data_IF_420868375555
#
_entry.id   IF_420868375555
#
_cell.length_a   1.000
_cell.length_b   1.000
_cell.length_c   1.000
_cell.angle_alpha   90.00
_cell.angle_beta   90.00
_cell.angle_gamma   90.00
#
_symmetry.space_group_name_H-M   'P 1'
#
loop_
_entity.id
_entity.type
_entity.pdbx_description
1 polymer ?
#
# COMPACT_ATOMS: atom_id res chain seq x y z
N UNK A 1 84.62 18.35 8.01
CA UNK A 1 83.59 19.42 7.14
C UNK A 1 82.22 18.72 6.91
N UNK A 2 81.49 20.58 7.00
CA UNK A 2 80.04 20.23 6.87
C UNK A 2 79.28 19.21 5.45
N UNK A 3 78.04 18.40 6.82
CA UNK A 3 76.57 18.96 6.14
C UNK A 3 75.92 17.98 6.29
N UNK A 4 75.01 18.44 7.83
CA UNK A 4 73.94 17.79 8.25
C UNK A 4 72.70 18.51 7.28
N UNK A 5 71.83 17.74 6.58
CA UNK A 5 70.10 18.16 6.48
C UNK A 5 69.47 17.13 6.70
N UNK A 6 68.67 17.22 8.26
CA UNK A 6 67.31 17.39 8.58
C UNK A 6 66.62 15.99 7.69
N UNK A 7 66.62 15.09 9.14
CA UNK A 7 64.63 14.20 8.99
C UNK A 7 63.90 15.62 8.69
N UNK A 8 62.64 14.84 8.24
CA UNK A 8 60.79 15.27 8.78
C UNK A 8 60.32 14.34 8.26
N UNK A 9 59.56 13.36 8.96
CA UNK A 9 58.19 12.99 8.90
C UNK A 9 57.08 12.65 7.41
N UNK A 10 56.93 11.32 8.04
CA UNK A 10 55.99 11.20 7.82
C UNK A 10 54.66 11.74 7.32
N UNK A 11 54.35 10.10 6.63
CA UNK A 11 52.57 10.50 5.93
C UNK A 11 52.62 9.43 4.73
N UNK A 12 51.77 8.13 5.05
CA UNK A 12 51.15 7.55 3.66
C UNK A 12 49.72 8.28 4.89
N UNK A 13 48.55 7.73 3.78
CA UNK A 13 48.02 6.88 3.02
C UNK A 13 47.51 7.98 1.81
N UNK A 14 47.39 7.71 0.67
CA UNK A 14 46.29 7.18 -0.59
C UNK A 14 44.64 7.48 -0.10
N UNK A 15 44.75 8.68 -0.47
CA UNK A 15 43.39 9.44 -0.41
C UNK A 15 43.01 10.35 -1.29
N UNK A 16 43.28 10.49 -2.12
CA UNK A 16 42.76 11.91 -2.90
C UNK A 16 43.19 11.65 -4.73
N UNK A 17 42.07 11.05 -5.32
CA UNK A 17 41.39 11.19 -6.61
C UNK A 17 40.19 10.10 -6.24
N UNK A 18 39.10 10.40 -6.36
CA UNK A 18 37.79 10.10 -6.57
C UNK A 18 36.21 11.43 -6.04
N UNK A 19 36.74 12.58 -6.56
CA UNK A 19 35.74 13.52 -6.22
C UNK A 19 35.93 14.14 -7.44
N UNK A 20 34.75 13.87 -8.83
CA UNK A 20 34.77 14.38 -9.60
C UNK A 20 33.23 13.68 -10.28
N UNK A 21 32.25 14.24 -9.51
CA UNK A 21 30.72 14.05 -9.84
C UNK A 21 30.59 13.98 -11.38
N UNK A 22 29.49 13.30 -11.84
CA UNK A 22 28.33 14.18 -11.76
C UNK A 22 26.95 13.48 -11.31
N UNK A 23 26.51 14.37 -10.23
CA UNK A 23 25.40 15.54 -10.56
C UNK A 23 24.56 14.79 -11.57
N UNK A 24 24.53 13.67 -11.80
CA UNK A 24 23.37 13.39 -12.76
C UNK A 24 21.74 13.78 -11.53
N UNK A 25 21.60 14.87 -11.59
CA UNK A 25 20.09 15.61 -11.27
C UNK A 25 19.36 14.93 -12.50
N UNK A 26 18.92 14.04 -12.88
CA UNK A 26 17.80 13.49 -13.67
C UNK A 26 17.17 13.92 -12.87
N UNK A 27 16.14 15.70 -13.80
CA UNK A 27 15.25 16.68 -12.96
C UNK A 27 13.97 15.67 -13.28
N UNK A 28 13.23 15.50 -11.99
CA UNK A 28 12.04 15.17 -11.73
C UNK A 28 11.13 16.43 -13.19
N UNK A 29 10.73 15.95 -14.38
CA UNK A 29 10.14 16.62 -15.07
C UNK A 29 8.71 16.26 -14.48
N UNK A 30 8.23 17.64 -13.88
CA UNK A 30 6.52 16.95 -13.85
C UNK A 30 5.99 17.91 -15.03
N UNK A 31 5.83 16.31 -15.59
CA UNK A 31 4.74 16.46 -16.99
C UNK A 31 3.48 16.30 -16.09
N UNK A 32 2.93 17.66 -15.71
CA UNK A 32 1.10 17.79 -15.39
C UNK A 32 0.45 16.46 -16.18
N UNK A 33 0.40 16.06 -14.61
CA UNK A 33 -0.94 15.14 -14.85
C UNK A 33 -1.87 15.46 -13.52
N UNK A 34 -2.96 16.17 -14.07
CA UNK A 34 -4.50 16.15 -13.06
C UNK A 34 -4.85 15.29 -12.36
N UNK A 35 -3.65 14.84 -11.62
CA UNK A 35 -4.37 13.73 -11.00
C UNK A 35 -3.60 13.68 -9.37
N UNK A 36 -5.13 14.22 -8.73
CA UNK A 36 -4.81 14.05 -7.24
C UNK A 36 -3.85 13.50 -6.45
N UNK A 37 -3.27 13.18 -6.46
CA UNK A 37 -2.05 11.90 -5.47
C UNK A 37 -1.74 12.58 -4.87
N UNK A 38 -2.02 12.39 -3.44
CA UNK A 38 -2.53 12.25 -2.16
C UNK A 38 -0.94 11.57 -1.94
N UNK A 39 0.23 11.74 -1.38
CA UNK A 39 1.38 10.93 -1.32
C UNK A 39 0.87 9.83 -0.03
N UNK A 40 0.70 8.56 -0.21
CA UNK A 40 -0.11 7.47 0.77
C UNK A 40 1.05 7.27 1.64
N UNK A 41 1.77 8.59 1.87
CA UNK A 41 3.47 8.20 3.00
C UNK A 41 2.41 7.96 4.20
N UNK A 42 2.43 6.86 5.06
CA UNK A 42 1.83 6.63 6.37
C UNK A 42 0.94 7.20 6.84
N UNK A 43 -0.17 6.68 6.64
CA UNK A 43 -1.90 6.82 7.23
C UNK A 43 -1.29 6.44 8.55
N UNK A 44 -0.95 6.95 9.63
CA UNK A 44 -0.85 6.27 10.94
C UNK A 44 -1.97 5.73 11.55
N UNK A 45 -2.56 4.47 11.18
CA UNK A 45 -3.29 3.37 11.41
C UNK A 45 -3.20 3.50 12.97
N UNK A 46 -4.43 4.03 13.83
CA UNK A 46 -4.49 4.02 14.80
C UNK A 46 -5.09 2.66 15.12
N UNK A 47 -4.20 1.54 15.30
CA UNK A 47 -4.08 -0.15 15.13
C UNK A 47 -3.10 0.01 16.22
N UNK A 48 -3.07 -0.97 16.71
CA UNK A 48 -2.54 -2.11 18.30
C UNK A 48 -1.52 -2.41 17.49
N UNK A 49 -0.16 -2.27 18.54
CA UNK A 49 1.30 -2.59 17.60
C UNK A 49 1.47 -4.28 17.10
N UNK A 50 0.19 -4.91 17.75
CA UNK A 50 -0.03 -6.49 17.63
C UNK A 50 -0.65 -6.78 15.96
N UNK A 51 -1.68 -6.05 15.79
CA UNK A 51 -2.74 -5.70 14.58
C UNK A 51 -1.65 -4.88 13.60
N UNK A 52 -0.65 -4.22 14.11
CA UNK A 52 0.56 -3.32 12.79
C UNK A 52 0.90 -4.67 12.36
N UNK A 53 1.97 -5.39 13.20
CA UNK A 53 2.81 -6.23 12.98
C UNK A 53 1.82 -7.59 12.09
N UNK A 54 0.44 -7.73 12.12
CA UNK A 54 -0.30 -8.68 11.53
C UNK A 54 -0.37 -8.26 10.41
N UNK A 55 -0.83 -7.31 10.63
CA UNK A 55 -1.34 -6.35 8.94
C UNK A 55 0.25 -6.35 8.38
N UNK A 56 1.19 -5.73 8.50
CA UNK A 56 2.83 -6.21 7.83
C UNK A 56 2.72 -7.39 7.21
N UNK A 57 2.55 -8.67 7.89
CA UNK A 57 2.57 -10.17 7.79
C UNK A 57 1.93 -10.38 6.56
N UNK A 58 0.51 -9.57 6.77
CA UNK A 58 -0.44 -10.39 5.72
C UNK A 58 -0.62 -9.40 4.15
N UNK A 59 0.14 -8.32 4.59
CA UNK A 59 0.65 -7.71 2.94
C UNK A 59 1.75 -8.22 2.41
N UNK A 60 2.99 -8.90 3.44
CA UNK A 60 3.91 -9.51 3.04
C UNK A 60 4.65 -8.56 2.86
N UNK A 61 4.78 -7.58 4.10
CA UNK A 61 5.62 -6.49 4.11
C UNK A 61 6.92 -6.78 5.31
N UNK A 62 8.17 -7.05 4.56
CA UNK A 62 9.02 -7.64 5.85
C UNK A 62 10.10 -6.25 6.26
N UNK A 63 10.59 -5.91 7.07
CA UNK A 63 11.36 -4.90 7.18
C UNK A 63 12.82 -4.91 6.12
N UNK A 64 13.14 -6.42 5.55
CA UNK A 64 14.17 -6.56 4.82
C UNK A 64 13.98 -6.07 3.44
N UNK A 65 12.84 -5.70 3.21
CA UNK A 65 12.35 -5.23 1.30
C UNK A 65 12.18 -4.16 1.26
N UNK A 66 13.18 -3.66 -0.05
CA UNK A 66 12.91 -2.62 -0.65
C UNK A 66 11.93 -2.50 -1.16
N UNK A 67 10.81 -1.86 -1.62
CA UNK A 67 9.56 -1.39 -1.72
C UNK A 67 9.86 -0.02 -2.82
N UNK A 68 9.59 -1.29 -4.37
CA UNK A 68 9.61 -0.20 -5.39
C UNK A 68 8.47 0.61 -5.57
N UNK A 69 8.24 2.41 -5.79
CA UNK A 69 7.87 3.23 -5.69
C UNK A 69 7.10 2.99 -7.42
N UNK A 70 7.35 1.67 -7.26
CA UNK A 70 6.04 1.46 -8.96
C UNK A 70 4.44 1.37 -8.50
N UNK A 71 3.80 1.79 -9.27
CA UNK A 71 2.46 1.18 -9.00
C UNK A 71 1.92 0.08 -10.32
N UNK A 72 1.63 -0.43 -10.42
CA UNK A 72 1.15 -1.62 -11.12
C UNK A 72 -0.50 -2.03 -11.07
N UNK A 73 -1.05 -2.14 -12.05
CA UNK A 73 -2.53 -2.17 -11.90
C UNK A 73 -3.03 -3.37 -12.65
N UNK A 74 -4.05 -4.38 -11.76
CA UNK A 74 -3.99 -5.59 -12.54
C UNK A 74 -5.59 -5.54 -12.38
N UNK A 75 -6.32 -6.20 -13.43
CA UNK A 75 -7.69 -6.30 -13.67
C UNK A 75 -8.64 -6.93 -13.10
N UNK A 76 -9.71 -6.55 -12.46
CA UNK A 76 -10.64 -6.85 -11.71
C UNK A 76 -12.00 -7.44 -12.59
N UNK A 77 -12.67 -8.52 -12.50
CA UNK A 77 -13.67 -9.06 -13.05
C UNK A 77 -14.86 -8.18 -12.20
N UNK A 78 -14.84 -7.59 -11.00
CA UNK A 78 -15.84 -6.92 -10.48
C UNK A 78 -16.60 -5.52 -11.02
N UNK A 79 -17.77 -5.95 -10.97
CA UNK A 79 -18.91 -4.40 -11.68
C UNK A 79 -19.28 -3.67 -10.27
N UNK A 80 -19.75 -4.14 -9.53
CA UNK A 80 -20.29 -3.71 -8.45
C UNK A 80 -20.10 -4.22 -7.17
N UNK A 81 -19.91 -3.51 -5.57
CA UNK A 81 -19.99 -3.47 -4.71
C UNK A 81 -20.90 -3.21 -3.87
N UNK A 82 -21.77 -3.91 -3.23
CA UNK A 82 -22.81 -3.35 -2.24
C UNK A 82 -22.31 -3.42 -0.54
N UNK A 83 -22.33 -2.58 0.22
CA UNK A 83 -22.30 -2.53 1.93
C UNK A 83 -23.32 -2.26 2.45
N UNK A 84 -23.41 -3.70 2.90
CA UNK A 84 -24.37 -3.89 4.08
C UNK A 84 -23.69 -3.77 5.63
N UNK A 85 -24.94 -3.11 6.25
CA UNK A 85 -24.80 -3.25 7.63
C UNK A 85 -26.21 -4.04 8.39
N UNK A 86 -25.33 -5.05 9.34
CA UNK A 86 -27.00 -5.30 9.88
C UNK A 86 -27.93 -6.60 8.74
N UNK A 87 -27.40 -7.12 7.56
CA UNK A 87 -28.17 -7.46 6.60
C UNK A 87 -28.92 -6.27 5.57
N UNK A 88 -28.60 -4.95 5.93
CA UNK A 88 -29.96 -3.86 4.98
C UNK A 88 -28.52 -2.91 4.38
N UNK A 89 -29.01 -2.65 3.02
CA UNK A 89 -27.83 -2.41 2.10
C UNK A 89 -27.68 -0.66 1.90
N UNK A 90 -26.48 -0.29 2.60
CA UNK A 90 -26.19 1.63 3.50
C UNK A 90 -25.59 1.72 1.58
N UNK A 91 -24.93 1.39 0.99
CA UNK A 91 -24.09 1.84 -0.17
C UNK A 91 -23.99 0.78 -1.18
N UNK A 92 -23.73 1.61 -2.19
CA UNK A 92 -23.42 0.46 -3.80
C UNK A 92 -22.26 1.38 -4.17
N UNK A 93 -20.90 1.16 -4.56
CA UNK A 93 -20.14 1.40 -5.39
C UNK A 93 -20.26 0.82 -6.99
N UNK A 94 -20.45 1.35 -8.36
CA UNK A 94 -19.61 0.90 -9.68
C UNK A 94 -18.33 0.57 -9.42
N UNK A 95 -17.76 -0.08 -9.55
CA UNK A 95 -16.29 -0.70 -9.46
C UNK A 95 -16.08 -1.21 -10.54
N UNK A 96 -16.65 -1.05 -12.23
CA UNK A 96 -16.00 -2.02 -13.51
C UNK A 96 -14.98 -0.55 -13.46
N UNK A 97 -13.94 -1.42 -14.31
CA UNK A 97 -12.68 -0.87 -14.60
C UNK A 97 -11.80 -0.68 -13.81
N UNK A 98 -12.55 -0.58 -12.19
CA UNK A 98 -11.11 -0.19 -11.32
C UNK A 98 -10.56 -1.79 -10.90
N UNK A 99 -8.90 -1.44 -11.07
CA UNK A 99 -8.01 -2.10 -10.49
C UNK A 99 -7.75 -2.93 -9.08
N UNK A 100 -6.93 -3.79 -9.11
CA UNK A 100 -6.16 -3.78 -7.97
C UNK A 100 -5.02 -3.11 -8.22
N UNK A 101 -4.41 -2.44 -6.84
CA UNK A 101 -2.90 -1.67 -7.23
C UNK A 101 -1.98 -2.31 -6.55
N UNK A 102 -1.00 -2.60 -6.87
CA UNK A 102 0.36 -3.16 -6.24
C UNK A 102 1.31 -2.22 -6.18
N UNK A 103 1.65 -1.06 -4.74
CA UNK A 103 1.93 -0.04 -5.08
C UNK A 103 3.18 -0.44 -3.61
N UNK A 104 4.21 0.35 -3.18
CA UNK A 104 4.77 0.53 -2.12
C UNK A 104 4.95 -1.16 -1.17
N UNK A 105 5.00 -2.05 -1.83
CA UNK A 105 4.92 -3.60 -1.46
C UNK A 105 3.74 -4.09 -1.04
N UNK A 106 2.59 -3.40 -1.09
CA UNK A 106 1.01 -3.56 -1.20
C UNK A 106 0.40 -3.67 -2.07
N UNK A 107 -0.25 -4.68 -1.99
CA UNK A 107 -1.83 -5.37 -2.98
C UNK A 107 -2.84 -4.93 -2.11
N UNK A 108 -3.20 -3.97 -2.57
CA UNK A 108 -4.79 -3.41 -2.14
C UNK A 108 -6.08 -3.23 -3.44
N UNK A 109 -7.21 -3.46 -3.03
CA UNK A 109 -8.05 -3.19 -3.65
C UNK A 109 -9.05 -1.58 -2.88
N UNK A 110 -9.62 -0.64 -3.42
CA UNK A 110 -10.15 0.52 -2.64
C UNK A 110 -11.88 0.57 -3.54
N UNK A 111 -12.49 0.40 -2.86
CA UNK A 111 -13.61 0.94 -3.25
C UNK A 111 -13.95 2.58 -2.70
N UNK A 112 -14.41 2.98 -3.14
CA UNK A 112 -15.25 4.55 -3.03
C UNK A 112 -16.44 4.33 -3.14
N UNK A 113 -17.29 4.95 -1.57
CA UNK A 113 -18.57 5.05 -1.77
C UNK A 113 -18.77 6.10 -2.38
N UNK A 114 -20.10 6.67 -3.11
CA UNK A 114 -21.11 7.18 -3.31
C UNK A 114 -21.49 7.60 -2.71
N UNK A 115 -22.26 9.19 -2.44
CA UNK A 115 -23.03 9.92 -1.51
C UNK A 115 -23.34 9.17 -0.11
N UNK A 116 -22.78 8.49 0.31
CA UNK A 116 -22.93 8.05 1.71
C UNK A 116 -22.58 8.63 2.58
N UNK A 117 -23.47 8.77 4.05
CA UNK A 117 -23.43 9.43 5.30
C UNK A 117 -22.59 8.70 6.20
N UNK A 118 -21.70 7.65 5.99
CA UNK A 118 -21.08 6.42 7.11
C UNK A 118 -19.75 6.50 6.72
N UNK A 119 -19.62 6.06 5.53
CA UNK A 119 -18.50 5.87 5.12
C UNK A 119 -17.92 6.47 3.53
N UNK A 120 -16.46 6.86 3.27
CA UNK A 120 -16.12 7.01 2.21
C UNK A 120 -15.15 6.15 1.26
N UNK A 121 -14.51 5.23 2.39
CA UNK A 121 -14.02 4.51 1.28
C UNK A 121 -13.57 3.22 2.09
N UNK A 122 -13.70 1.88 1.40
CA UNK A 122 -13.10 0.69 2.29
C UNK A 122 -11.77 -0.01 1.49
N UNK A 123 -11.17 -0.37 2.07
CA UNK A 123 -10.02 -1.04 1.55
C UNK A 123 -10.23 -2.14 2.03
N UNK A 124 -9.88 -3.43 1.09
CA UNK A 124 -9.23 -4.44 0.88
C UNK A 124 -7.80 -4.74 0.83
N UNK A 125 -7.01 -5.69 2.10
CA UNK A 125 -5.24 -5.69 1.57
C UNK A 125 -5.36 -7.37 1.24
N UNK A 126 -4.36 -7.32 0.26
CA UNK A 126 -4.24 -8.86 -0.37
C UNK A 126 -2.93 -9.19 0.21
N UNK A 127 -3.18 -10.47 0.33
CA UNK A 127 -1.82 -10.95 0.47
C UNK A 127 -1.10 -11.38 -0.65
N UNK A 128 0.29 -10.70 -0.82
CA UNK A 128 1.49 -10.83 -2.26
C UNK A 128 1.21 -12.10 -2.83
N UNK A 129 1.72 -12.91 -1.94
CA UNK A 129 1.79 -14.61 -2.77
C UNK A 129 0.36 -15.53 -3.32
N UNK A 130 -0.92 -14.86 -2.75
CA UNK A 130 -1.80 -15.66 -2.63
C UNK A 130 -3.31 -15.04 -3.38
N UNK A 131 -2.72 -13.80 -2.68
CA UNK A 131 -4.26 -12.53 -4.04
C UNK A 131 -5.55 -12.87 -2.73
N UNK A 132 -5.35 -13.52 -1.96
CA UNK A 132 -6.06 -13.45 -0.32
C UNK A 132 -6.54 -12.48 0.51
N UNK A 133 -7.61 -11.86 0.60
CA UNK A 133 -7.61 -10.71 1.52
C UNK A 133 -7.43 -11.13 2.97
N UNK A 134 -6.39 -10.48 3.70
CA UNK A 134 -6.00 -10.65 4.87
C UNK A 134 -6.54 -9.44 5.74
N UNK A 135 -6.76 -8.55 4.77
CA UNK A 135 -7.10 -7.59 5.99
C UNK A 135 -7.94 -6.52 5.19
N UNK A 136 -8.67 -5.29 6.17
CA UNK A 136 -10.06 -4.77 5.73
C UNK A 136 -9.85 -3.35 5.97
N UNK A 137 -10.03 -2.52 5.35
CA UNK A 137 -10.03 -0.69 6.27
C UNK A 137 -11.36 0.04 5.71
N UNK A 138 -11.58 0.72 6.68
CA UNK A 138 -13.37 1.67 6.58
C UNK A 138 -12.70 2.81 6.83
N UNK A 139 -12.94 3.50 5.86
CA UNK A 139 -12.75 5.22 5.88
C UNK A 139 -14.41 5.97 6.01
N UNK A 140 -14.14 6.49 7.42
CA UNK A 140 -15.67 7.31 7.73
C UNK A 140 -15.55 8.54 6.88
N UNK A 141 -16.35 9.13 6.53
CA UNK A 141 -16.53 10.67 6.11
C UNK A 141 -16.22 11.53 7.00
N UNK A 142 -15.71 11.55 8.39
CA UNK A 142 -15.56 12.10 9.12
C UNK A 142 -13.80 12.24 9.30
N UNK A 143 -13.56 11.11 8.40
CA UNK A 143 -11.80 10.65 8.47
C UNK A 143 -11.29 9.88 9.56
N UNK A 144 -11.99 9.03 9.96
CA UNK A 144 -11.73 8.02 11.24
C UNK A 144 -11.55 6.92 10.12
N UNK A 145 -10.64 6.41 10.30
CA UNK A 145 -10.29 4.85 9.79
C UNK A 145 -10.41 3.79 10.90
N UNK A 146 -10.67 2.80 10.51
CA UNK A 146 -11.05 1.33 11.56
C UNK A 146 -10.10 0.36 10.36
N UNK A 147 -9.45 -0.55 10.83
CA UNK A 147 -8.66 -1.55 10.45
C UNK A 147 -9.08 -3.01 10.54
N UNK A 148 -9.58 -3.67 10.64
CA UNK A 148 -9.80 -4.95 10.90
C UNK A 148 -8.57 -6.56 9.89
N UNK A 149 -7.80 -6.92 10.59
CA UNK A 149 -7.98 -8.50 9.85
C UNK A 149 -8.61 -9.07 10.44
N UNK A 150 -8.66 -9.83 8.84
CA UNK A 150 -9.89 -11.04 8.76
C UNK A 150 -8.80 -12.23 9.23
N UNK A 151 -8.98 -12.61 10.00
CA UNK A 151 -8.87 -14.28 10.17
C UNK A 151 -9.43 -14.81 9.12
N UNK A 152 -8.44 -15.03 8.51
CA UNK A 152 -8.45 -16.24 7.34
C UNK A 152 -7.93 -17.55 7.77
N UNK A 153 -9.33 -18.54 8.45
CA UNK A 153 -8.74 -20.23 7.93
C UNK A 153 -8.23 -20.50 7.05
N UNK A 154 -6.76 -20.41 6.13
CA UNK A 154 -6.12 -20.52 5.06
C UNK A 154 -7.21 -20.80 3.75
N UNK A 155 -7.95 -19.57 3.70
CA UNK A 155 -8.81 -19.41 3.00
C UNK A 155 -8.68 -19.09 1.46
N UNK A 156 -8.39 -19.66 0.50
CA UNK A 156 -7.67 -19.77 -0.15
C UNK A 156 -8.97 -19.21 -1.46
N UNK A 157 -8.44 -17.87 -2.03
CA UNK A 157 -8.79 -17.65 -3.17
C UNK A 157 -8.53 -15.99 -3.45
N UNK A 158 -8.26 -15.42 -4.76
CA UNK A 158 -8.32 -14.08 -5.11
C UNK A 158 -9.52 -13.13 -4.77
N UNK A 159 -9.43 -12.06 -4.94
CA UNK A 159 -10.84 -11.06 -4.55
C UNK A 159 -11.86 -11.50 -5.28
N UNK A 160 -11.53 -11.82 -6.99
CA UNK A 160 -12.17 -12.06 -7.91
C UNK A 160 -13.11 -13.72 -7.41
N UNK A 161 -12.53 -14.11 -6.42
CA UNK A 161 -13.26 -15.47 -5.92
C UNK A 161 -14.25 -15.27 -4.51
N UNK A 162 -14.45 -14.29 -4.44
CA UNK A 162 -14.96 -13.82 -2.78
C UNK A 162 -16.32 -13.26 -3.50
N UNK A 163 -17.44 -13.87 -2.68
CA UNK A 163 -19.15 -13.41 -3.09
C UNK A 163 -19.42 -12.36 -2.10
N UNK A 164 -18.46 -12.54 -0.83
CA UNK A 164 -19.29 -11.42 0.07
C UNK A 164 -17.68 -12.03 0.90
N UNK A 165 -17.90 -10.63 2.02
CA UNK A 165 -17.08 -10.28 2.56
C UNK A 165 -17.51 -10.61 4.17
N UNK A 166 -17.60 -10.61 5.56
CA UNK A 166 -18.14 -10.14 6.65
C UNK A 166 -17.35 -10.02 7.70
N UNK A 167 -16.93 -8.94 8.20
CA UNK A 167 -16.49 -8.23 8.98
C UNK A 167 -17.72 -7.51 10.21
N UNK A 168 -17.29 -7.70 11.48
CA UNK A 168 -17.60 -7.12 12.41
C UNK A 168 -19.60 -6.33 11.99
N UNK A 169 -20.22 -6.91 11.69
CA UNK A 169 -21.38 -7.40 11.17
C UNK A 169 -21.80 -5.67 10.25
N UNK A 170 -20.82 -5.71 9.56
CA UNK A 170 -20.34 -5.32 7.90
C UNK A 170 -20.51 -6.37 7.15
N UNK A 171 -20.79 -5.95 5.83
CA UNK A 171 -20.96 -7.34 4.72
C UNK A 171 -20.51 -6.42 3.35
N UNK A 172 -19.45 -6.86 2.82
CA UNK A 172 -19.52 -6.34 1.11
C UNK A 172 -20.00 -7.87 0.58
N UNK A 173 -20.78 -7.08 -0.65
CA UNK A 173 -21.36 -7.90 -1.65
C UNK A 173 -20.99 -8.05 -2.92
N UNK A 174 -20.07 -8.49 -3.57
CA UNK A 174 -19.22 -8.83 -4.79
C UNK A 174 -20.19 -9.29 -6.43
N UNK A 175 -20.37 -8.63 -7.32
CA UNK A 175 -20.99 -8.44 -8.29
C UNK A 175 -20.11 -8.58 -9.75
N UNK A 176 -19.59 -9.36 -10.35
CA UNK A 176 -19.31 -9.78 -11.91
C UNK A 176 -19.58 -9.46 -13.10
N UNK A 177 -18.76 -9.24 -13.89
CA UNK A 177 -19.15 -9.75 -15.44
C UNK A 177 -19.10 -11.02 -15.83
N UNK A 178 -20.15 -11.90 -16.32
CA UNK A 178 -19.89 -13.36 -16.90
C UNK A 178 -19.60 -13.14 -18.40
#
# INVERSE_FOLDING_TARGET
MKNQKTVNKSKLPFLFITILLPLVILSCVDKKSNSNWTPLSLVSLAVDSESKETLAKCIGNSPFISCPAAVTEFVSQLKQVELLQNGNRIAVANVENVPYVHADCRKYYKIVWENTSSFKSTTLFLNRSKGDVCGISWEKVNGETYTHLIDIPEAKGDLDDFDSIQVNGMTLKFYRSF
#
